data_IF_529114216300
#
_entry.id   IF_529114216300
#
_cell.length_a   1.000
_cell.length_b   1.000
_cell.length_c   1.000
_cell.angle_alpha   90.00
_cell.angle_beta   90.00
_cell.angle_gamma   90.00
#
_symmetry.space_group_name_H-M   'P 1'
#
loop_
_entity.id
_entity.type
_entity.pdbx_description
1 polymer ?
#
# COMPACT_ATOMS: atom_id res chain seq x y z
N UNK A 1 -4.06 -22.70 -19.91
CA UNK A 1 -4.02 -21.25 -19.11
C UNK A 1 -3.35 -20.34 -20.57
N UNK A 2 -3.69 -19.38 -20.46
CA UNK A 2 -3.16 -18.23 -21.17
C UNK A 2 -2.23 -17.31 -19.63
N UNK A 3 -0.88 -17.72 -20.38
CA UNK A 3 -0.11 -16.80 -19.10
C UNK A 3 0.41 -15.47 -19.44
N UNK A 4 -0.22 -14.54 -19.42
CA UNK A 4 -0.36 -13.14 -19.96
C UNK A 4 1.07 -12.65 -19.50
N UNK A 5 1.94 -12.48 -20.09
CA UNK A 5 3.34 -11.86 -20.30
C UNK A 5 2.76 -10.67 -20.61
N UNK A 6 3.03 -9.57 -19.61
CA UNK A 6 2.92 -8.23 -19.97
C UNK A 6 4.25 -7.96 -20.37
N UNK A 7 4.65 -8.03 -21.88
CA UNK A 7 5.76 -7.99 -22.51
C UNK A 7 6.33 -5.94 -23.12
N UNK A 8 6.68 -4.78 -22.27
CA UNK A 8 6.87 -3.69 -22.71
C UNK A 8 7.58 -3.57 -23.41
N UNK A 9 7.24 -3.31 -24.95
CA UNK A 9 8.35 -3.01 -26.15
C UNK A 9 9.33 -2.23 -26.51
N UNK A 10 9.36 -0.76 -25.88
CA UNK A 10 10.48 0.08 -25.35
C UNK A 10 10.71 0.12 -23.99
N UNK A 11 12.32 -0.76 -24.06
CA UNK A 11 12.95 -0.46 -22.57
C UNK A 11 13.27 0.73 -22.04
N UNK A 12 13.41 1.60 -23.04
CA UNK A 12 13.39 3.55 -23.02
C UNK A 12 12.57 4.34 -22.04
N UNK A 13 11.26 3.13 -22.23
CA UNK A 13 10.03 4.04 -21.55
C UNK A 13 9.82 3.05 -19.95
N UNK A 14 10.40 2.31 -20.11
CA UNK A 14 10.38 1.45 -18.59
C UNK A 14 11.05 1.72 -17.65
N UNK A 15 10.47 2.00 -16.58
CA UNK A 15 11.55 2.17 -15.33
C UNK A 15 11.08 0.83 -13.94
N UNK A 16 11.87 0.29 -14.11
CA UNK A 16 12.19 -0.60 -12.98
C UNK A 16 12.26 -0.17 -11.81
N UNK A 17 11.49 -0.26 -10.34
CA UNK A 17 11.30 0.16 -9.55
C UNK A 17 11.79 -0.95 -8.16
N UNK A 18 12.67 -0.71 -7.57
CA UNK A 18 12.97 -1.46 -6.83
C UNK A 18 12.53 -1.31 -4.79
N UNK A 19 11.87 -2.62 -4.55
CA UNK A 19 10.83 -2.66 -3.27
C UNK A 19 11.42 -3.87 -2.26
N UNK A 20 12.35 -3.04 -1.24
CA UNK A 20 13.12 -3.91 -0.56
C UNK A 20 11.60 -4.94 0.13
N UNK A 21 11.78 -6.21 0.66
CA UNK A 21 11.07 -6.85 0.94
C UNK A 21 10.58 -6.91 2.07
N UNK A 22 8.93 -6.63 2.83
CA UNK A 22 9.18 -6.84 4.33
C UNK A 22 9.60 -8.09 5.13
N UNK A 23 10.04 -7.45 6.35
CA UNK A 23 11.00 -8.51 7.31
C UNK A 23 9.69 -9.71 7.71
N UNK A 24 10.55 -10.96 7.56
CA UNK A 24 9.97 -11.91 7.23
C UNK A 24 9.02 -11.76 9.11
N UNK A 25 9.50 -10.96 9.87
CA UNK A 25 8.50 -10.73 11.58
C UNK A 25 7.50 -9.93 11.51
N UNK A 26 7.52 -9.74 9.84
CA UNK A 26 6.18 -8.53 10.08
C UNK A 26 5.29 -9.30 9.74
N UNK A 27 4.18 -9.88 10.84
CA UNK A 27 2.90 -10.12 10.63
C UNK A 27 1.50 -9.59 10.21
N UNK A 28 1.05 -9.99 9.67
CA UNK A 28 -0.40 -9.65 9.72
C UNK A 28 -0.92 -8.82 11.16
N UNK A 29 -1.21 -10.13 12.14
CA UNK A 29 -1.22 -9.52 13.52
C UNK A 29 -0.44 -8.89 14.09
N UNK A 30 0.83 -8.44 13.97
CA UNK A 30 1.50 -7.29 14.54
C UNK A 30 1.11 -5.89 13.99
N UNK A 31 1.16 -6.04 12.34
CA UNK A 31 0.41 -4.44 12.08
C UNK A 31 -1.27 -4.33 12.39
N UNK A 32 -1.99 -5.31 12.13
CA UNK A 32 -3.44 -5.21 13.08
C UNK A 32 -3.61 -6.07 13.67
N UNK A 33 -3.39 -6.12 15.34
CA UNK A 33 -3.70 -6.60 16.55
C UNK A 33 -5.32 -6.26 16.93
N UNK A 34 -5.54 -8.04 17.41
CA UNK A 34 -6.87 -7.81 17.78
C UNK A 34 -7.30 -6.68 19.13
N UNK A 35 -6.42 -6.56 19.04
CA UNK A 35 -6.58 -5.41 20.48
C UNK A 35 -5.39 -3.94 20.65
N UNK A 36 -5.45 -3.24 21.13
CA UNK A 36 -4.72 -2.16 21.43
C UNK A 36 -4.77 -1.44 22.76
N UNK A 37 -3.45 -1.23 23.87
CA UNK A 37 -3.77 -0.82 24.52
C UNK A 37 -3.50 0.80 23.70
N UNK A 38 -4.98 1.73 24.10
CA UNK A 38 -5.29 2.68 23.11
C UNK A 38 -4.31 4.09 24.00
N UNK A 39 -4.44 4.07 25.42
CA UNK A 39 -3.32 4.61 26.49
C UNK A 39 -2.51 4.41 26.58
N UNK A 40 -1.57 3.21 26.57
CA UNK A 40 -0.46 2.54 26.34
C UNK A 40 -0.25 2.34 28.48
N UNK A 41 -0.94 1.84 29.68
CA UNK A 41 -0.72 1.90 30.39
C UNK A 41 -0.03 1.03 30.92
N UNK A 42 -0.40 -0.11 29.98
CA UNK A 42 0.47 -1.75 30.35
C UNK A 42 0.91 -1.76 29.21
N UNK A 43 0.99 -1.99 28.31
CA UNK A 43 1.72 -2.62 27.57
C UNK A 43 1.89 -1.75 25.86
N UNK A 44 3.37 -1.66 25.94
CA UNK A 44 3.94 -0.95 24.98
C UNK A 44 4.32 -1.22 23.46
N UNK A 45 3.50 -1.30 22.46
CA UNK A 45 3.31 -2.82 21.40
C UNK A 45 4.34 -1.78 20.70
N UNK A 46 5.48 -2.32 20.04
CA UNK A 46 6.32 -1.73 18.77
C UNK A 46 5.68 -2.05 17.17
N UNK A 47 4.86 -1.35 16.67
CA UNK A 47 4.75 -1.37 15.07
C UNK A 47 5.85 -1.43 14.30
N UNK A 48 5.58 -2.72 13.55
CA UNK A 48 7.08 -3.22 12.52
C UNK A 48 6.95 -2.11 11.20
N UNK A 49 7.84 -1.47 11.25
CA UNK A 49 8.36 -0.74 9.78
C UNK A 49 8.10 -1.61 8.63
N UNK A 50 7.48 -1.01 7.65
CA UNK A 50 7.54 -1.36 6.36
C UNK A 50 8.54 -0.76 5.64
N UNK A 51 9.24 -1.09 4.31
CA UNK A 51 10.15 -0.60 4.03
C UNK A 51 9.82 0.11 3.40
N UNK A 52 10.53 1.87 2.61
CA UNK A 52 9.85 2.57 1.61
C UNK A 52 10.04 2.52 0.11
N UNK A 53 9.69 2.62 -0.82
CA UNK A 53 9.55 2.59 -1.92
C UNK A 53 10.47 4.26 -1.94
N UNK A 54 11.62 4.00 -3.12
CA UNK A 54 12.11 5.37 -3.89
C UNK A 54 11.22 5.77 -4.96
N UNK A 55 11.18 7.14 -4.48
CA UNK A 55 9.71 7.14 -6.19
C UNK A 55 10.99 8.01 -6.83
N UNK A 56 10.25 7.14 -8.36
CA UNK A 56 11.11 7.78 -9.35
C UNK A 56 11.62 9.82 -9.77
N UNK A 57 12.59 10.16 -9.68
CA UNK A 57 12.15 11.39 -10.39
C UNK A 57 11.68 11.44 -11.32
N UNK A 58 11.35 10.73 -12.13
CA UNK A 58 10.89 10.81 -14.01
C UNK A 58 9.35 10.40 -13.82
N UNK A 59 8.53 11.51 -14.55
CA UNK A 59 7.20 11.11 -14.60
C UNK A 59 6.97 9.58 -15.04
N UNK A 60 5.69 9.12 -14.46
CA UNK A 60 5.42 7.98 -15.25
C UNK A 60 4.04 8.14 -15.63
N UNK A 61 3.12 7.54 -16.33
CA UNK A 61 1.93 7.42 -16.92
C UNK A 61 0.90 6.09 -16.19
N UNK A 62 1.72 5.21 -16.15
CA UNK A 62 1.15 3.93 -15.73
C UNK A 62 2.56 3.25 -14.43
N UNK A 63 1.76 2.81 -13.89
CA UNK A 63 2.46 1.88 -12.56
C UNK A 63 1.84 0.65 -12.49
N UNK A 64 2.55 -0.59 -12.65
CA UNK A 64 2.43 -1.85 -12.55
C UNK A 64 3.15 -2.36 -12.05
N UNK A 65 1.99 -3.54 -11.40
CA UNK A 65 2.65 -4.33 -10.16
C UNK A 65 1.62 -5.90 -10.04
N UNK A 66 3.17 -6.63 -10.21
CA UNK A 66 2.63 -8.14 -10.05
C UNK A 66 2.66 -8.09 -8.36
N UNK A 67 0.78 -8.07 -8.23
CA UNK A 67 0.59 -8.81 -6.79
C UNK A 67 1.17 -10.31 -6.66
N UNK A 68 1.25 -11.24 -5.59
CA UNK A 68 1.79 -12.50 -5.23
C UNK A 68 0.39 -13.12 -4.80
N UNK A 69 0.46 -13.95 -5.07
CA UNK A 69 -1.28 -15.31 -5.16
C UNK A 69 -0.84 -16.18 -4.25
N UNK A 70 -1.49 -15.60 -2.78
CA UNK A 70 -0.87 -16.69 -1.60
C UNK A 70 -1.99 -18.23 -1.86
N UNK A 71 -1.42 -19.30 -2.12
CA UNK A 71 -1.56 -21.00 -2.54
C UNK A 71 -2.43 -20.80 -1.26
N UNK A 72 -2.47 -20.40 -0.08
CA UNK A 72 -3.05 -20.90 0.88
C UNK A 72 -3.22 -19.65 2.37
N UNK A 73 -4.07 -19.54 2.80
CA UNK A 73 -4.76 -18.84 3.85
C UNK A 73 -5.54 -17.33 3.18
N UNK A 74 -5.50 -16.73 3.83
CA UNK A 74 -6.18 -15.39 3.84
C UNK A 74 -5.34 -14.15 2.99
N UNK A 75 -5.88 -13.95 1.40
CA UNK A 75 -5.34 -13.22 0.47
C UNK A 75 -5.27 -12.00 1.06
N UNK A 76 -6.43 -11.55 1.32
CA UNK A 76 -6.91 -10.07 1.84
C UNK A 76 -5.95 -9.55 3.11
N UNK A 77 -5.52 -10.61 4.18
CA UNK A 77 -4.24 -10.80 5.01
C UNK A 77 -2.65 -10.70 5.04
N UNK A 78 -2.36 -10.55 3.76
CA UNK A 78 -0.82 -10.85 3.19
C UNK A 78 -0.48 -9.64 2.93
N UNK A 79 0.65 -9.91 3.88
CA UNK A 79 1.99 -8.71 3.98
C UNK A 79 2.48 -7.98 2.70
N UNK A 80 2.51 -8.59 1.99
CA UNK A 80 3.31 -8.59 0.65
C UNK A 80 2.77 -8.30 0.10
N UNK A 81 1.47 -8.40 -0.52
CA UNK A 81 0.43 -7.58 -1.16
C UNK A 81 -0.23 -6.25 -0.39
N UNK A 82 -0.38 -6.27 0.86
CA UNK A 82 -0.26 -4.84 1.34
C UNK A 82 0.98 -3.72 1.16
N UNK A 83 2.52 -4.30 1.10
CA UNK A 83 3.19 -3.58 0.95
C UNK A 83 3.40 -2.73 -0.49
N UNK A 84 3.22 -4.01 -1.51
CA UNK A 84 3.74 -3.38 -3.11
C UNK A 84 2.31 -2.55 -2.89
N UNK A 85 1.00 -2.70 -2.43
CA UNK A 85 -0.08 -1.93 -2.69
C UNK A 85 -0.04 -0.41 -2.68
N UNK A 86 0.50 -0.01 -1.00
CA UNK A 86 0.71 0.70 -0.26
C UNK A 86 2.10 1.47 -1.68
N UNK A 87 3.10 1.04 -1.71
CA UNK A 87 4.48 0.91 -2.47
C UNK A 87 3.47 1.64 -3.95
N UNK A 88 2.97 0.65 -4.75
CA UNK A 88 2.17 1.31 -5.98
C UNK A 88 1.32 3.16 -5.49
N UNK A 89 0.65 3.01 -4.87
CA UNK A 89 0.15 3.88 -4.20
C UNK A 89 0.97 5.39 -4.31
N UNK A 90 1.88 5.13 -3.13
CA UNK A 90 2.95 5.79 -2.75
C UNK A 90 3.96 6.92 -4.35
N UNK A 91 3.98 5.63 -5.33
CA UNK A 91 4.51 6.10 -6.59
C UNK A 91 3.66 7.08 -7.30
N UNK A 92 2.36 6.27 -7.11
CA UNK A 92 1.50 7.13 -8.23
C UNK A 92 0.54 8.32 -7.35
N UNK A 93 0.88 8.59 -6.29
CA UNK A 93 0.31 9.58 -5.37
C UNK A 93 1.53 11.12 -5.28
N UNK A 94 2.74 10.23 -5.59
CA UNK A 94 3.88 11.10 -5.71
C UNK A 94 3.95 12.31 -6.84
N UNK A 95 3.41 11.49 -7.93
CA UNK A 95 3.26 12.43 -9.44
C UNK A 95 3.10 13.68 -8.71
N UNK A 96 3.80 15.00 -9.46
CA UNK A 96 3.33 16.34 -9.42
C UNK A 96 2.75 16.72 -10.90
N UNK A 97 1.46 17.27 -10.88
CA UNK A 97 1.06 17.78 -12.45
C UNK A 97 0.51 16.90 -13.27
N UNK A 98 0.75 16.78 -14.72
CA UNK A 98 -0.12 15.96 -15.55
C UNK A 98 0.13 14.44 -15.54
N UNK A 99 0.35 13.69 -14.61
CA UNK A 99 -0.09 12.31 -14.08
C UNK A 99 -1.23 11.41 -14.75
N UNK A 100 -1.39 11.11 -15.82
CA UNK A 100 -2.48 9.81 -16.48
C UNK A 100 -2.66 9.25 -15.84
N UNK A 101 -2.11 9.05 -14.20
CA UNK A 101 -2.89 7.97 -12.99
C UNK A 101 -3.12 6.78 -13.11
N UNK A 102 -2.83 5.91 -14.18
CA UNK A 102 -3.35 4.53 -14.28
C UNK A 102 -2.12 4.10 -13.02
N UNK A 103 -2.85 3.09 -12.61
CA UNK A 103 -2.41 1.95 -11.55
C UNK A 103 -2.74 0.42 -12.01
N UNK A 104 -2.01 -0.18 -12.47
CA UNK A 104 -2.48 -1.15 -13.33
C UNK A 104 -1.89 -2.54 -12.36
N UNK A 105 -3.10 -3.67 -11.95
CA UNK A 105 -2.19 -4.41 -11.14
C UNK A 105 -2.45 -6.05 -11.55
N UNK A 106 -2.13 -7.16 -11.91
CA UNK A 106 -1.48 -8.14 -12.05
C UNK A 106 -1.51 -9.62 -11.15
N UNK A 107 -2.63 -9.84 -10.74
CA UNK A 107 -3.37 -10.39 -9.76
C UNK A 107 -4.72 -11.19 -10.16
N UNK A 108 -4.91 -12.37 -9.59
CA UNK A 108 -6.46 -13.48 -9.29
C UNK A 108 -6.93 -12.86 -8.29
N UNK A 109 -6.94 -12.45 -7.24
CA UNK A 109 -7.23 -11.27 -6.21
C UNK A 109 -7.74 -10.33 -6.08
N UNK A 110 -8.26 -9.27 -5.86
CA UNK A 110 -9.07 -8.52 -5.63
C UNK A 110 -7.67 -7.20 -5.42
N UNK A 111 -7.49 -6.01 -5.95
CA UNK A 111 -6.72 -5.17 -5.25
C UNK A 111 -7.58 -4.68 -3.85
N UNK A 112 -6.40 -3.98 -3.05
CA UNK A 112 -6.96 -3.19 -1.83
C UNK A 112 -8.20 -2.34 -1.83
N UNK A 113 -9.56 -3.09 -1.43
CA UNK A 113 -10.71 -1.72 -1.99
C UNK A 113 -10.13 -0.34 -1.05
N UNK A 114 -9.72 -0.48 0.05
CA UNK A 114 -9.38 0.98 0.89
C UNK A 114 -8.79 1.75 -0.06
N UNK A 115 -7.34 1.33 -0.95
CA UNK A 115 -6.41 2.22 -1.40
C UNK A 115 -7.06 2.25 -2.97
N UNK A 116 -7.70 1.29 -3.92
CA UNK A 116 -8.14 1.23 -5.09
C UNK A 116 -10.07 0.60 -5.01
N UNK A 117 -10.74 1.94 -5.19
CA UNK A 117 -11.74 1.72 -5.04
C UNK A 117 -12.60 1.29 -6.24
N UNK A 118 -13.62 0.60 -6.19
CA UNK A 118 -14.26 -0.05 -7.02
C UNK A 118 -14.91 1.04 -8.18
N UNK A 119 -15.50 1.75 -7.67
CA UNK A 119 -15.51 3.26 -8.79
C UNK A 119 -14.37 3.69 -9.43
N UNK A 120 -13.06 3.66 -9.02
CA UNK A 120 -12.06 4.18 -9.68
C UNK A 120 -11.26 3.19 -10.96
N UNK A 121 -12.24 1.78 -10.96
CA UNK A 121 -11.66 0.56 -12.03
C UNK A 121 -11.72 1.19 -13.48
N UNK A 122 -11.48 1.66 -14.17
CA UNK A 122 -11.37 1.69 -15.55
C UNK A 122 -12.06 0.46 -16.97
N UNK A 123 -10.98 -0.99 -16.49
CA UNK A 123 -11.26 -2.10 -16.72
C UNK A 123 -10.90 -3.43 -16.23
N UNK A 124 -11.47 -4.38 -16.30
CA UNK A 124 -10.16 -5.56 -15.99
C UNK A 124 -10.67 -6.39 -17.19
N UNK A 125 -9.09 -7.03 -17.67
CA UNK A 125 -9.47 -7.97 -18.55
C UNK A 125 -8.60 -9.41 -17.56
N UNK A 126 -9.24 -11.09 -17.11
CA UNK A 126 -8.65 -11.87 -16.38
C UNK A 126 -8.11 -11.40 -15.19
N UNK A 127 -6.87 -11.11 -15.09
CA UNK A 127 -5.94 -11.27 -13.91
C UNK A 127 -5.62 -9.75 -13.77
N UNK A 128 -5.82 -8.77 -15.29
CA UNK A 128 -5.11 -7.68 -15.26
C UNK A 128 -6.24 -6.80 -14.85
N UNK A 129 -5.91 -5.20 -13.97
CA UNK A 129 -7.25 -4.91 -13.36
C UNK A 129 -6.56 -3.22 -13.53
N UNK A 130 -6.82 -2.44 -14.16
CA UNK A 130 -6.62 -1.08 -14.65
C UNK A 130 -7.63 -0.25 -13.96
N UNK A 131 -6.77 0.89 -13.01
CA UNK A 131 -7.19 1.40 -12.06
C UNK A 131 -6.68 3.31 -12.56
N UNK A 132 -7.57 4.23 -12.42
CA UNK A 132 -7.23 5.61 -12.32
C UNK A 132 -7.71 6.62 -10.95
N UNK A 133 -7.18 6.08 -9.89
CA UNK A 133 -7.66 6.61 -8.54
C UNK A 133 -7.22 8.04 -8.79
N UNK A 134 -7.98 8.64 -7.88
CA UNK A 134 -8.52 9.78 -7.86
C UNK A 134 -6.88 10.32 -6.49
N UNK A 135 -6.00 11.14 -7.18
CA UNK A 135 -4.55 10.93 -6.44
C UNK A 135 -4.63 11.74 -5.06
N UNK A 136 -5.91 12.76 -5.14
CA UNK A 136 -5.80 13.48 -3.83
C UNK A 136 -6.26 12.65 -2.38
N UNK A 137 -7.01 11.69 -2.78
CA UNK A 137 -7.76 10.82 -1.90
C UNK A 137 -6.87 9.76 -1.53
N UNK A 138 -5.85 9.60 -2.64
CA UNK A 138 -4.39 8.53 -2.02
C UNK A 138 -4.02 8.96 -1.58
N UNK A 139 -3.12 10.80 -1.89
CA UNK A 139 -2.99 11.48 -0.90
C UNK A 139 -3.36 11.03 0.68
N UNK A 140 -4.44 11.75 1.53
CA UNK A 140 -4.94 11.90 2.41
C UNK A 140 -4.77 10.39 3.27
N UNK A 141 -5.10 9.21 2.21
CA UNK A 141 -5.37 7.25 2.74
C UNK A 141 -3.63 7.40 3.06
N UNK A 142 -2.68 7.32 2.70
CA UNK A 142 -1.09 7.49 2.27
C UNK A 142 -0.49 8.02 4.05
N UNK A 143 -1.32 9.03 4.09
CA UNK A 143 -1.39 9.93 5.90
C UNK A 143 -1.36 9.29 6.50
N UNK A 144 -2.24 8.30 6.63
CA UNK A 144 -2.69 7.42 7.33
C UNK A 144 -2.33 6.22 8.29
N UNK A 145 -2.04 5.67 9.32
CA UNK A 145 -1.10 4.43 9.95
C UNK A 145 -1.72 3.30 9.22
N UNK A 146 -0.84 2.74 8.58
CA UNK A 146 -1.13 1.58 7.89
C UNK A 146 -1.72 0.30 8.84
N UNK A 147 -0.80 0.15 10.11
CA UNK A 147 -1.48 -0.57 11.17
C UNK A 147 -2.17 -0.12 12.30
N UNK A 148 -3.08 -0.75 12.75
CA UNK A 148 -4.14 -0.31 14.07
C UNK A 148 -2.74 -0.36 15.02
N UNK A 149 -1.19 -1.12 15.34
CA UNK A 149 -0.28 -0.69 16.01
C UNK A 149 -0.53 0.26 16.40
N UNK A 150 -0.54 1.43 15.50
CA UNK A 150 0.21 2.81 15.33
C UNK A 150 -0.49 3.92 15.88
N UNK A 151 -2.01 3.22 16.65
CA UNK A 151 -3.12 4.24 16.94
C UNK A 151 -2.99 4.42 18.75
N UNK A 152 -2.51 3.59 18.95
CA UNK A 152 -1.76 4.05 20.17
C UNK A 152 -1.48 5.51 20.74
N UNK A 153 -1.85 6.19 22.00
CA UNK A 153 -1.35 7.63 22.14
C UNK A 153 0.02 7.46 22.81
N UNK A 154 1.06 8.13 22.24
CA UNK A 154 2.21 7.92 22.92
C UNK A 154 2.56 8.20 24.33
N UNK A 155 3.03 7.26 25.15
CA UNK A 155 4.08 7.70 26.56
C UNK A 155 4.16 9.18 26.69
N UNK A 156 2.66 10.29 27.43
CA UNK A 156 3.46 11.58 27.65
C UNK A 156 3.12 12.51 27.29
N UNK A 157 1.61 11.81 26.30
CA UNK A 157 0.29 12.66 25.95
C UNK A 157 -0.78 13.16 27.32
N UNK A 158 -0.01 13.16 28.66
CA UNK A 158 -1.38 13.99 29.46
C UNK A 158 -1.43 15.47 29.78
N UNK A 159 -2.63 15.59 29.07
CA UNK A 159 -2.78 16.79 28.51
C UNK A 159 -2.48 17.69 29.96
N UNK A 160 -1.65 18.89 29.80
CA UNK A 160 -1.61 19.67 30.63
C UNK A 160 -2.82 20.49 31.07
N UNK A 161 -2.96 20.38 31.87
CA UNK A 161 -4.10 20.66 33.39
C UNK A 161 -3.36 21.97 33.62
N UNK A 162 -3.31 22.71 32.82
CA UNK A 162 -3.12 23.95 33.12
C UNK A 162 -4.55 24.51 34.47
N UNK A 163 -4.10 24.49 35.49
CA UNK A 163 -4.81 24.87 36.82
C UNK A 163 -4.69 26.16 36.72
N UNK A 164 -6.11 27.16 36.98
CA UNK A 164 -6.05 28.24 37.15
C UNK A 164 -5.09 29.30 38.19
#
# INVERSE_FOLDING_TARGET
MCSTHIQFTDDENVVELDLEHADKNVTWDALYPEWIDEEQEKYVHVCPNLPKIKVPTRRLDLVVVKLPYPKEGNWSRDVARLHLQMAAATVAASAKGFFRGHVMFVSRCFPMPNLFWCKDLVSRRGDVWLYKPNLNTLRDKLQLPIGSCELSLPLGMKGETNNP
#
